data_IF_715895144404
#
_entry.id   IF_715895144404
#
_cell.length_a   1.000
_cell.length_b   1.000
_cell.length_c   1.000
_cell.angle_alpha   90.00
_cell.angle_beta   90.00
_cell.angle_gamma   90.00
#
_symmetry.space_group_name_H-M   'P 1'
#
loop_
_entity.id
_entity.type
_entity.pdbx_description
1 polymer ?
#
# COMPACT_ATOMS: atom_id res chain seq x y z
N UNK A 1 -18.32 -3.24 -9.37
CA UNK A 1 -17.24 -2.77 -9.60
C UNK A 1 -16.91 -2.24 -11.07
N UNK A 2 -17.49 -3.51 -12.38
CA UNK A 2 -17.66 -2.75 -13.53
C UNK A 2 -18.58 -1.50 -14.07
N UNK A 3 -19.66 -1.31 -13.34
CA UNK A 3 -20.20 0.20 -13.36
C UNK A 3 -19.43 1.40 -13.54
N UNK A 4 -18.42 1.23 -12.25
CA UNK A 4 -17.95 1.92 -12.00
C UNK A 4 -16.20 1.68 -12.97
N UNK A 5 -15.63 0.92 -13.70
CA UNK A 5 -14.81 0.71 -14.72
C UNK A 5 -15.01 1.31 -16.28
N UNK A 6 -16.40 1.35 -16.47
CA UNK A 6 -16.95 1.43 -17.90
C UNK A 6 -16.63 2.77 -18.32
N UNK A 7 -16.48 3.81 -17.69
CA UNK A 7 -16.26 5.41 -17.14
C UNK A 7 -14.94 5.72 -17.12
N UNK A 8 -14.14 4.76 -16.67
CA UNK A 8 -12.81 5.08 -16.26
C UNK A 8 -11.62 4.56 -16.91
N UNK A 9 -10.45 5.03 -17.29
CA UNK A 9 -9.13 4.28 -17.62
C UNK A 9 -8.67 3.45 -16.87
N UNK A 10 -8.60 3.53 -15.40
CA UNK A 10 -8.60 2.82 -14.47
C UNK A 10 -9.44 3.22 -12.96
N UNK A 11 -9.03 2.50 -12.46
CA UNK A 11 -9.16 2.29 -10.71
C UNK A 11 -8.37 2.47 -9.71
N UNK A 12 -7.62 3.34 -8.38
CA UNK A 12 -6.89 3.02 -7.63
C UNK A 12 -7.81 2.68 -6.49
N UNK A 13 -7.26 1.57 -5.78
CA UNK A 13 -7.72 1.05 -4.56
C UNK A 13 -7.26 1.14 -3.46
N UNK A 14 -7.69 0.46 -2.45
CA UNK A 14 -6.72 0.43 -1.14
C UNK A 14 -7.59 -0.76 -0.36
N UNK A 15 -7.18 -0.35 1.16
CA UNK A 15 -8.19 -1.37 2.47
C UNK A 15 -7.23 -2.36 2.48
N UNK A 16 -6.85 -3.38 1.67
CA UNK A 16 -6.23 -4.50 1.78
C UNK A 16 -4.93 -4.29 2.34
N UNK A 17 -3.83 -3.19 2.30
CA UNK A 17 -2.46 -3.14 2.60
C UNK A 17 -1.79 -3.85 1.66
N UNK A 18 -1.74 -4.51 0.61
CA UNK A 18 -1.44 -5.50 -0.57
C UNK A 18 -1.12 -4.95 -1.74
N UNK A 19 -0.20 -4.15 -1.97
CA UNK A 19 0.44 -3.49 -3.41
C UNK A 19 -0.07 -4.59 -4.40
N UNK A 20 -0.75 -4.22 -5.54
CA UNK A 20 -0.55 -5.08 -6.63
C UNK A 20 -1.13 -3.45 -7.95
N UNK A 21 -1.12 -4.29 -8.96
CA UNK A 21 -1.74 -3.47 -10.30
C UNK A 21 -1.43 -4.56 -10.91
N UNK A 22 -2.97 -4.25 -12.71
CA UNK A 22 -2.80 -5.47 -13.67
C UNK A 22 -3.65 -4.49 -14.29
N UNK A 23 -4.11 -5.02 -15.12
CA UNK A 23 -4.46 -4.60 -16.23
C UNK A 23 -5.87 -5.42 -16.55
N UNK A 24 -7.23 -5.21 -16.49
CA UNK A 24 -8.19 -5.86 -16.82
C UNK A 24 -9.26 -5.37 -17.81
N UNK A 25 -9.34 -6.30 -19.28
CA UNK A 25 -10.33 -5.04 -20.12
C UNK A 25 -9.54 -3.64 -20.74
N UNK A 26 -8.59 -4.04 -20.55
CA UNK A 26 -7.93 -3.03 -21.32
C UNK A 26 -7.90 -1.56 -19.70
N UNK A 27 -7.99 -1.73 -18.65
CA UNK A 27 -8.09 -0.70 -17.59
C UNK A 27 -7.14 -1.23 -16.83
N UNK A 28 -6.75 0.23 -16.37
CA UNK A 28 -5.54 -0.16 -15.06
C UNK A 28 -6.06 -0.24 -13.85
N UNK A 29 -5.56 -1.76 -12.74
CA UNK A 29 -6.24 -1.51 -12.07
C UNK A 29 -4.81 -1.37 -10.80
N UNK A 30 -4.95 -0.94 -9.96
CA UNK A 30 -4.00 -0.32 -8.86
C UNK A 30 -4.21 -0.19 -7.21
N UNK A 31 -3.48 -1.29 -6.42
CA UNK A 31 -3.34 -0.95 -5.09
C UNK A 31 -1.89 -0.50 -5.07
N UNK A 32 -1.72 0.92 -4.30
CA UNK A 32 -0.26 1.20 -3.83
C UNK A 32 0.08 0.15 -2.79
N UNK A 33 -0.60 -0.62 -2.12
CA UNK A 33 -0.50 -0.49 -0.99
C UNK A 33 -0.47 -0.17 0.36
N UNK A 34 0.23 0.16 1.43
CA UNK A 34 -0.04 0.85 2.54
C UNK A 34 1.63 1.29 2.72
N UNK A 35 1.35 2.69 3.59
CA UNK A 35 2.55 3.22 3.81
C UNK A 35 2.80 2.83 5.33
N UNK A 36 1.79 2.34 6.03
CA UNK A 36 2.08 2.77 7.78
C UNK A 36 1.98 1.36 8.05
N UNK A 37 1.12 0.62 7.54
CA UNK A 37 0.91 -1.04 7.79
C UNK A 37 0.97 -1.88 6.88
N UNK A 38 2.03 -2.19 5.96
CA UNK A 38 1.98 -3.29 4.44
C UNK A 38 1.63 -4.94 5.46
N UNK A 39 0.61 -5.28 4.51
CA UNK A 39 0.72 -6.75 4.86
C UNK A 39 0.41 -7.89 3.90
N UNK A 40 1.83 -7.91 3.29
CA UNK A 40 2.16 -8.60 2.04
C UNK A 40 3.78 -9.51 2.58
N UNK A 41 4.29 -9.32 3.99
CA UNK A 41 5.53 -9.95 3.99
C UNK A 41 6.46 -8.75 3.58
N UNK A 42 6.54 -7.76 3.24
CA UNK A 42 7.69 -6.75 3.13
C UNK A 42 7.03 -5.60 3.78
N UNK A 43 8.52 -5.13 5.11
CA UNK A 43 7.82 -4.38 6.06
C UNK A 43 8.23 -2.94 5.06
N UNK A 44 8.39 -2.99 4.55
CA UNK A 44 8.67 -1.74 3.64
C UNK A 44 7.53 -0.75 3.65
N UNK A 45 7.52 0.63 3.49
CA UNK A 45 6.27 1.48 3.68
C UNK A 45 6.09 1.44 1.81
N UNK A 46 5.10 0.90 1.32
CA UNK A 46 4.52 0.72 0.12
C UNK A 46 3.86 2.06 -0.60
N UNK A 47 3.92 2.46 -1.69
CA UNK A 47 3.07 3.93 -2.22
C UNK A 47 3.46 2.97 -3.84
N UNK A 48 2.77 3.93 -4.87
CA UNK A 48 2.60 4.07 -5.97
C UNK A 48 2.91 5.53 -6.91
N UNK A 49 4.04 5.13 -7.86
CA UNK A 49 3.72 6.51 -8.90
C UNK A 49 2.95 6.29 -9.79
N UNK A 50 2.00 7.37 -9.94
CA UNK A 50 1.35 7.13 -11.80
C UNK A 50 1.92 8.36 -12.18
N UNK A 51 2.22 7.99 -13.97
CA UNK A 51 2.28 8.95 -14.83
C UNK A 51 0.76 9.18 -15.45
N UNK A 52 0.53 10.31 -15.55
CA UNK A 52 -1.10 10.78 -15.76
C UNK A 52 -1.51 10.86 -17.60
N UNK A 53 0.06 10.73 -18.21
CA UNK A 53 0.37 11.21 -19.77
C UNK A 53 0.66 10.06 -20.20
N UNK A 54 1.11 8.74 -19.64
CA UNK A 54 1.39 7.47 -20.32
C UNK A 54 0.57 6.42 -19.37
N UNK A 55 -0.01 6.78 -18.30
CA UNK A 55 -0.63 5.58 -17.43
C UNK A 55 0.27 4.53 -16.57
N UNK A 56 1.48 4.63 -16.92
CA UNK A 56 2.25 4.02 -16.34
C UNK A 56 2.68 4.05 -14.92
N UNK A 57 2.47 3.23 -14.14
CA UNK A 57 2.57 2.83 -12.87
C UNK A 57 3.51 2.42 -12.29
N UNK A 58 4.38 3.14 -11.27
CA UNK A 58 5.70 2.41 -10.84
C UNK A 58 4.90 2.04 -9.07
N UNK A 59 5.71 0.52 -9.10
CA UNK A 59 5.15 0.41 -7.60
C UNK A 59 6.43 0.62 -6.72
N UNK A 60 6.63 1.28 -5.52
CA UNK A 60 7.51 1.47 -4.78
C UNK A 60 7.87 1.27 -3.23
N UNK A 61 8.59 1.01 -2.79
CA UNK A 61 9.10 0.75 -1.20
C UNK A 61 9.85 1.61 -0.94
N UNK A 62 10.29 1.99 0.61
CA UNK A 62 11.03 2.60 1.02
C UNK A 62 11.21 2.33 2.79
N UNK A 63 12.50 2.30 2.94
CA UNK A 63 12.52 1.64 4.42
C UNK A 63 12.43 2.69 5.57
N UNK A 64 11.98 2.61 6.12
CA UNK A 64 11.92 4.05 7.01
C UNK A 64 12.09 3.16 8.75
N UNK A 65 12.44 3.64 9.82
CA UNK A 65 12.88 3.59 11.40
C UNK A 65 11.62 2.37 11.83
N UNK A 66 11.43 1.22 11.63
CA UNK A 66 10.75 0.39 12.47
C UNK A 66 10.37 0.37 13.94
N UNK A 67 11.72 0.40 14.34
CA UNK A 67 11.42 0.74 15.70
C UNK A 67 11.04 1.92 16.77
N UNK A 68 11.46 3.11 15.95
CA UNK A 68 10.99 4.13 16.13
C UNK A 68 9.35 4.69 16.81
N UNK A 69 9.06 3.81 15.86
CA UNK A 69 7.66 3.75 15.74
C UNK A 69 6.88 2.89 16.67
N UNK A 70 7.37 1.45 16.44
CA UNK A 70 7.49 0.62 18.15
C UNK A 70 7.26 1.64 19.06
N UNK A 71 8.38 2.17 19.93
CA UNK A 71 8.74 2.91 20.54
C UNK A 71 7.18 4.02 21.17
N UNK A 72 7.31 4.56 19.77
CA UNK A 72 6.24 5.53 20.09
C UNK A 72 4.40 4.70 20.17
N UNK A 73 3.97 3.65 19.70
CA UNK A 73 3.50 2.82 19.70
C UNK A 73 3.21 2.57 21.52
N UNK A 74 4.00 2.12 22.14
CA UNK A 74 4.45 1.59 23.51
C UNK A 74 4.63 3.07 24.63
N UNK A 75 4.63 4.40 24.15
CA UNK A 75 5.23 5.61 24.45
C UNK A 75 3.24 5.94 24.84
N UNK A 76 2.47 5.65 24.04
CA UNK A 76 1.28 5.88 23.88
C UNK A 76 0.09 4.87 24.03
N UNK A 77 0.40 4.17 24.63
CA UNK A 77 -0.18 2.73 25.68
C UNK A 77 -0.78 2.51 24.54
N UNK A 78 -0.40 1.94 23.44
CA UNK A 78 -1.19 1.34 22.61
C UNK A 78 -0.90 0.20 22.42
N UNK A 79 -2.17 -1.33 22.07
CA UNK A 79 -1.39 -2.64 21.96
C UNK A 79 -0.20 -3.04 21.02
N UNK A 80 0.58 -3.31 21.89
CA UNK A 80 2.36 -3.59 20.94
C UNK A 80 2.69 -3.83 19.75
N UNK A 81 1.62 -5.42 19.47
CA UNK A 81 1.24 -6.00 18.55
C UNK A 81 0.61 -5.33 17.09
N UNK A 82 0.07 -3.84 17.28
CA UNK A 82 0.04 -3.25 16.34
C UNK A 82 1.58 -2.25 15.38
N UNK A 83 2.34 -2.15 16.47
CA UNK A 83 3.80 -1.65 16.42
C UNK A 83 4.31 -3.14 15.59
N UNK A 84 4.20 -4.26 16.07
CA UNK A 84 5.91 -5.26 16.31
C UNK A 84 5.00 -5.99 14.80
N UNK A 85 3.81 -5.73 14.51
CA UNK A 85 3.81 -6.78 12.86
C UNK A 85 4.39 -6.04 11.95
N UNK A 86 5.22 -4.89 12.06
CA UNK A 86 5.40 -4.07 11.49
C UNK A 86 7.05 -4.50 10.62
N UNK A 87 7.45 -5.23 11.72
CA UNK A 87 9.14 -5.88 11.83
C UNK A 87 8.35 -7.45 10.72
N UNK A 88 7.78 -7.59 10.23
CA UNK A 88 7.41 -8.60 8.93
C UNK A 88 6.33 -8.65 7.86
N UNK A 89 5.70 -7.51 8.18
CA UNK A 89 4.92 -6.65 7.05
C UNK A 89 3.58 -7.89 7.26
N UNK A 90 2.89 -8.55 8.29
CA UNK A 90 2.23 -9.36 8.41
C UNK A 90 0.65 -8.66 8.63
#
# INVERSE_FOLDING_TARGET
MRPYLDDHDGIVLGHTHIQHKATIDGRLIVNPGSVGQPRDGDERAAYAALDTVTDEVDLRRVEYDINRVISRVEECGLPTQIGTRLLDGS
#
